data_IF_855464565467
#
_entry.id   IF_855464565467
#
_cell.length_a   1.000
_cell.length_b   1.000
_cell.length_c   1.000
_cell.angle_alpha   90.00
_cell.angle_beta   90.00
_cell.angle_gamma   90.00
#
_symmetry.space_group_name_H-M   'P 1'
#
loop_
_entity.id
_entity.type
_entity.pdbx_description
1 polymer ?
#
# COMPACT_ATOMS: atom_id res chain seq x y z
N UNK A 1 3.54 -15.44 -23.41
CA UNK A 1 4.00 -15.91 -22.10
C UNK A 1 2.66 -15.56 -21.49
N UNK A 2 2.42 -16.92 -21.01
CA UNK A 2 1.62 -17.14 -20.24
C UNK A 2 1.59 -16.51 -18.68
N UNK A 3 0.46 -15.24 -18.53
CA UNK A 3 0.00 -15.11 -17.10
C UNK A 3 -0.53 -16.48 -16.42
N UNK A 4 -0.46 -16.13 -15.26
CA UNK A 4 -1.47 -16.92 -14.67
C UNK A 4 -2.80 -16.62 -14.85
N UNK A 5 -3.94 -16.77 -15.24
CA UNK A 5 -4.70 -16.21 -15.13
C UNK A 5 -5.65 -16.71 -13.86
N UNK A 6 -5.31 -17.30 -12.88
CA UNK A 6 -5.74 -17.06 -11.34
C UNK A 6 -5.05 -16.33 -10.19
N UNK A 7 -4.24 -15.72 -10.37
CA UNK A 7 -3.53 -14.93 -9.70
C UNK A 7 -2.86 -13.71 -10.06
N UNK A 8 -3.93 -12.74 -10.91
CA UNK A 8 -3.60 -11.46 -11.41
C UNK A 8 -2.83 -10.94 -10.01
N UNK A 9 -4.19 -10.79 -9.33
CA UNK A 9 -3.76 -9.58 -7.76
C UNK A 9 -2.86 -10.00 -7.29
N UNK A 10 -2.67 -11.33 -7.44
CA UNK A 10 -1.51 -11.51 -6.43
C UNK A 10 0.22 -10.87 -6.89
N UNK A 11 0.05 -10.92 -8.45
CA UNK A 11 0.79 -10.69 -9.01
C UNK A 11 1.24 -8.99 -8.95
N UNK A 12 -0.01 -8.32 -9.04
CA UNK A 12 0.23 -6.99 -9.03
C UNK A 12 0.81 -6.02 -7.81
N UNK A 13 0.00 -6.87 -6.53
CA UNK A 13 0.08 -6.76 -5.38
C UNK A 13 1.98 -6.73 -4.92
N UNK A 14 2.10 -7.87 -5.23
CA UNK A 14 4.23 -7.81 -5.22
C UNK A 14 4.82 -7.31 -6.17
N UNK A 15 4.46 -6.76 -7.00
CA UNK A 15 4.90 -6.03 -8.21
C UNK A 15 4.65 -4.50 -7.37
N UNK A 16 3.73 -4.07 -7.07
CA UNK A 16 3.57 -2.98 -6.46
C UNK A 16 4.60 -2.95 -5.35
N UNK A 17 4.20 -3.67 -4.01
CA UNK A 17 5.25 -3.77 -3.01
C UNK A 17 6.96 -3.95 -3.35
N UNK A 18 6.74 -4.35 -4.10
CA UNK A 18 8.49 -4.17 -4.78
C UNK A 18 8.71 -2.70 -5.31
N UNK A 19 7.97 -2.43 -6.13
CA UNK A 19 7.74 -0.82 -6.83
C UNK A 19 8.19 0.18 -5.30
N UNK A 20 7.37 -0.11 -4.74
CA UNK A 20 7.29 1.28 -3.28
C UNK A 20 8.72 0.52 -2.76
N UNK A 21 8.75 -0.42 -2.38
CA UNK A 21 10.29 -0.46 -1.44
C UNK A 21 11.79 0.33 -2.69
N UNK A 22 11.17 0.25 -3.79
CA UNK A 22 12.34 0.66 -4.67
C UNK A 22 12.14 2.24 -4.67
N UNK A 23 10.80 3.20 -4.12
CA UNK A 23 11.19 4.06 -4.34
C UNK A 23 9.98 4.57 -6.00
N UNK A 24 9.94 3.86 -6.44
CA UNK A 24 9.18 4.21 -7.63
C UNK A 24 7.44 4.13 -7.56
N UNK A 25 7.51 5.39 -6.68
CA UNK A 25 6.40 5.54 -6.42
C UNK A 25 4.87 5.16 -7.45
N UNK A 26 5.40 6.14 -8.48
CA UNK A 26 3.95 6.21 -9.64
C UNK A 26 3.80 4.79 -10.12
N UNK A 27 4.84 3.90 -10.13
CA UNK A 27 5.08 2.51 -10.61
C UNK A 27 3.85 1.61 -9.87
N UNK A 28 4.66 1.73 -7.99
CA UNK A 28 3.57 0.96 -7.06
C UNK A 28 1.97 1.45 -7.36
N UNK A 29 1.82 2.46 -7.48
CA UNK A 29 0.54 3.15 -7.61
C UNK A 29 -0.09 2.99 -9.23
N UNK A 30 0.64 2.69 -10.08
CA UNK A 30 0.17 2.06 -11.29
C UNK A 30 -0.28 0.53 -11.02
N UNK A 31 0.59 -0.41 -10.01
CA UNK A 31 0.69 -1.79 -10.09
C UNK A 31 -0.63 -2.00 -9.12
N UNK A 32 -1.15 -1.24 -8.42
CA UNK A 32 -1.98 -1.58 -7.22
C UNK A 32 -3.28 -1.11 -7.56
N UNK A 33 -3.27 -0.19 -8.62
CA UNK A 33 -4.69 0.59 -9.53
C UNK A 33 -5.10 -1.04 -10.26
N UNK A 34 -4.51 -2.03 -10.34
CA UNK A 34 -4.75 -3.06 -11.59
C UNK A 34 -5.39 -4.07 -10.77
N UNK A 35 -5.31 -4.22 -9.23
CA UNK A 35 -6.08 -4.77 -8.76
C UNK A 35 -7.41 -4.58 -8.39
N UNK A 36 -7.98 -6.04 -8.95
CA UNK A 36 -9.53 -5.76 -9.26
C UNK A 36 -10.28 -5.55 -7.80
N UNK A 37 -10.30 -6.44 -6.80
CA UNK A 37 -10.68 -6.24 -5.80
C UNK A 37 -9.54 -6.08 -4.18
N UNK A 38 -9.54 -4.72 -4.58
CA UNK A 38 -8.35 -4.09 -3.44
C UNK A 38 -9.30 -4.49 -2.06
N UNK A 39 -8.55 -4.41 -1.03
CA UNK A 39 -8.60 -5.27 0.67
C UNK A 39 -7.95 -3.86 1.11
N UNK A 40 -8.34 -4.03 2.47
CA UNK A 40 -7.57 -3.00 3.12
C UNK A 40 -5.99 -2.40 2.64
N UNK A 41 -5.08 -3.85 2.98
CA UNK A 41 -3.74 -3.41 2.69
C UNK A 41 -3.50 -2.94 1.46
N UNK A 42 -4.30 -2.92 0.61
CA UNK A 42 -4.55 -2.35 -0.78
C UNK A 42 -4.28 -0.97 -0.77
N UNK A 43 -5.38 -0.72 0.02
CA UNK A 43 -5.52 0.93 0.03
C UNK A 43 -4.44 1.06 0.93
N UNK A 44 -4.41 0.61 2.27
CA UNK A 44 -2.84 1.04 2.59
C UNK A 44 -1.81 1.13 2.01
N UNK A 45 -1.23 0.35 1.17
CA UNK A 45 -0.10 0.69 0.27
C UNK A 45 -0.52 2.02 -0.21
N UNK A 46 -1.50 2.05 -1.18
CA UNK A 46 -1.90 2.97 -2.25
C UNK A 46 -1.69 4.50 -1.36
N UNK A 47 -2.67 4.53 -0.12
CA UNK A 47 -2.35 5.49 0.38
C UNK A 47 -1.08 6.33 1.40
N UNK A 48 -0.11 5.66 1.40
CA UNK A 48 0.95 5.34 1.54
C UNK A 48 1.73 5.83 0.68
N UNK A 49 1.66 5.20 -0.86
CA UNK A 49 2.25 5.56 -2.40
C UNK A 49 2.35 6.87 -2.18
N UNK A 50 0.64 7.59 -2.55
CA UNK A 50 0.42 8.87 -2.54
C UNK A 50 0.56 9.79 -2.19
N UNK A 51 0.81 9.57 -0.39
CA UNK A 51 1.69 10.48 0.46
C UNK A 51 2.74 10.59 0.37
N UNK A 52 3.83 9.26 -0.36
CA UNK A 52 4.98 9.58 -0.48
C UNK A 52 5.76 10.66 -1.97
N UNK A 53 4.22 10.85 -2.96
CA UNK A 53 4.29 11.42 -3.68
C UNK A 53 3.82 13.03 -3.92
N UNK A 54 3.40 12.66 -2.67
CA UNK A 54 3.08 14.47 -2.13
C UNK A 54 1.68 14.32 -2.71
N UNK A 55 0.78 13.48 -2.83
CA UNK A 55 -0.89 13.85 -3.69
C UNK A 55 -1.86 13.71 -2.52
N UNK A 56 -1.91 14.60 -1.55
CA UNK A 56 -2.59 14.78 -0.19
C UNK A 56 -3.62 13.96 -0.39
N UNK A 57 -4.55 14.75 -2.19
CA UNK A 57 -6.09 14.71 -1.62
C UNK A 57 -6.15 12.78 -1.87
N UNK A 58 -5.22 11.76 -3.22
CA UNK A 58 -5.69 10.52 -3.37
C UNK A 58 -5.14 10.01 -2.12
N UNK A 59 -3.90 10.25 -1.37
CA UNK A 59 -3.52 9.68 -0.33
C UNK A 59 -4.77 9.87 1.04
N UNK A 60 -5.30 10.68 1.12
CA UNK A 60 -6.51 10.65 2.11
C UNK A 60 -8.09 10.03 1.75
N UNK A 61 -8.11 9.43 0.18
CA UNK A 61 -8.98 9.16 0.01
C UNK A 61 -8.55 7.07 -0.18
N UNK A 62 -7.63 6.81 -0.21
CA UNK A 62 -7.00 5.59 -0.21
C UNK A 62 -7.10 5.60 1.40
N UNK A 63 -6.51 5.94 2.84
CA UNK A 63 -7.07 6.15 4.08
C UNK A 63 -8.22 6.18 4.63
N UNK A 64 -8.99 6.39 4.14
CA UNK A 64 -10.44 6.42 4.36
C UNK A 64 -10.88 5.13 3.69
N UNK A 65 -10.61 4.64 2.96
CA UNK A 65 -11.45 3.27 2.31
C UNK A 65 -10.51 2.14 3.60
N UNK A 66 -9.18 2.51 3.83
CA UNK A 66 -8.37 1.77 4.46
C UNK A 66 -9.29 1.63 6.15
N UNK A 67 -10.07 2.46 6.43
CA UNK A 67 -10.44 3.25 8.26
C UNK A 67 -11.88 2.06 8.15
N UNK A 68 -12.51 2.66 6.53
CA UNK A 68 -13.80 1.99 6.69
C UNK A 68 -13.93 0.73 6.09
N UNK A 69 -12.83 -0.79 5.39
CA UNK A 69 -12.46 -1.84 5.64
C UNK A 69 -12.48 -2.48 7.02
N UNK A 70 -11.61 -1.58 7.34
CA UNK A 70 -10.81 -2.11 8.84
C UNK A 70 -11.07 -1.07 9.82
N UNK A 71 -11.95 -0.62 10.50
CA UNK A 71 -12.73 0.21 11.62
C UNK A 71 -11.62 0.44 12.82
N UNK A 72 -11.28 -0.68 13.11
CA UNK A 72 -9.64 -0.56 14.00
C UNK A 72 -8.52 -0.91 13.54
N UNK A 73 -8.30 -0.20 12.42
CA UNK A 73 -6.44 -0.30 11.78
C UNK A 73 -6.30 0.53 12.36
N UNK A 74 -5.02 0.04 12.57
CA UNK A 74 -3.44 1.01 13.55
C UNK A 74 -2.20 0.85 12.61
N UNK A 75 -1.50 1.85 12.52
CA UNK A 75 -0.56 1.81 11.51
C UNK A 75 0.42 0.56 12.15
N UNK A 76 0.62 0.50 14.04
CA UNK A 76 1.27 -0.54 14.57
C UNK A 76 1.00 -1.69 14.22
N UNK A 77 0.32 -1.95 14.12
CA UNK A 77 -0.62 -3.38 14.38
C UNK A 77 -0.33 -4.05 12.83
N UNK A 78 -0.79 -2.73 12.61
CA UNK A 78 -0.80 -3.04 10.83
C UNK A 78 0.66 -3.93 10.28
N UNK A 79 1.62 -3.40 10.76
CA UNK A 79 2.87 -3.88 10.58
C UNK A 79 3.52 -4.75 11.00
N UNK A 80 3.13 -4.69 11.90
CA UNK A 80 3.49 -5.94 12.68
C UNK A 80 3.27 -7.45 12.07
N UNK A 81 1.83 -7.49 11.32
CA UNK A 81 1.49 -8.33 10.93
C UNK A 81 2.47 -8.21 9.22
N UNK A 82 3.24 -7.62 8.95
CA UNK A 82 3.33 -7.76 7.41
C UNK A 82 5.19 -7.43 8.05
N UNK A 83 5.53 -8.88 6.96
CA UNK A 83 7.23 -9.20 6.43
C UNK A 83 8.32 -8.48 5.35
N UNK A 84 8.94 -7.90 6.38
CA UNK A 84 9.88 -7.07 5.63
C UNK A 84 11.24 -7.63 5.66
N UNK A 85 11.99 -7.92 4.98
CA UNK A 85 13.34 -8.43 4.11
C UNK A 85 14.14 -7.16 5.17
N UNK A 86 14.07 -5.86 4.77
CA UNK A 86 14.67 -4.95 5.74
C UNK A 86 14.04 -4.05 6.47
N UNK A 87 14.61 -3.37 7.55
CA UNK A 87 13.91 -2.33 8.58
C UNK A 87 13.74 -1.08 8.09
N UNK A 88 14.59 -0.61 6.74
CA UNK A 88 14.44 0.05 6.18
C UNK A 88 13.58 0.42 5.20
N UNK A 89 13.03 -1.06 4.80
CA UNK A 89 11.51 -0.67 3.68
C UNK A 89 10.55 -0.73 5.12
N UNK A 90 10.49 -1.29 6.14
CA UNK A 90 9.51 -1.10 6.86
C UNK A 90 9.07 0.55 7.24
N UNK A 91 10.72 0.73 7.49
CA UNK A 91 9.96 2.43 7.92
C UNK A 91 9.84 3.74 7.05
N UNK A 92 10.15 2.89 5.62
CA UNK A 92 9.19 3.68 4.84
C UNK A 92 7.84 3.43 4.33
N UNK A 93 6.96 2.60 4.67
CA UNK A 93 6.01 1.74 4.72
C UNK A 93 5.78 2.44 5.85
N UNK A 94 5.87 2.84 7.22
CA UNK A 94 5.33 3.59 8.36
C UNK A 94 4.93 4.83 7.87
N UNK A 95 6.21 5.29 7.19
CA UNK A 95 6.49 6.82 7.44
C UNK A 95 5.10 7.46 6.00
N UNK A 96 4.85 6.47 4.98
CA UNK A 96 4.12 6.52 4.05
C UNK A 96 2.46 6.57 4.49
N UNK A 97 2.37 5.71 6.00
CA UNK A 97 1.11 5.30 6.26
C UNK A 97 0.63 6.72 7.04
N UNK A 98 1.86 7.30 7.77
CA UNK A 98 1.53 8.38 8.69
C UNK A 98 1.60 9.41 7.93
N UNK A 99 2.41 9.52 7.16
CA UNK A 99 1.87 11.00 5.92
C UNK A 99 0.49 11.02 5.56
N UNK A 100 -0.18 9.43 5.25
CA UNK A 100 -1.66 9.72 4.68
C UNK A 100 -2.48 10.12 5.71
N UNK A 101 -2.57 10.05 7.06
CA UNK A 101 -3.25 10.45 8.37
C UNK A 101 -3.87 8.89 8.55
N UNK A 102 -3.80 8.03 8.71
CA UNK A 102 -3.90 6.70 8.82
C UNK A 102 -3.60 6.75 10.66
N UNK A 103 -4.33 6.00 11.67
CA UNK A 103 -4.03 6.13 13.17
C UNK A 103 -3.36 4.99 13.55
N UNK A 104 -1.89 5.92 14.37
CA UNK A 104 -1.48 4.85 15.12
C UNK A 104 -0.89 3.59 15.59
#
# INVERSE_FOLDING_TARGET
MRLNPYHPERFWNHLGRACYCAEKFAEAAEAFARITRPDFTHHAFLAATFAQMGNAVAAAAHAAEVVKLEPTFSVSAYLATQHYKQEADRRRHEAGLLKAGLPV
#
